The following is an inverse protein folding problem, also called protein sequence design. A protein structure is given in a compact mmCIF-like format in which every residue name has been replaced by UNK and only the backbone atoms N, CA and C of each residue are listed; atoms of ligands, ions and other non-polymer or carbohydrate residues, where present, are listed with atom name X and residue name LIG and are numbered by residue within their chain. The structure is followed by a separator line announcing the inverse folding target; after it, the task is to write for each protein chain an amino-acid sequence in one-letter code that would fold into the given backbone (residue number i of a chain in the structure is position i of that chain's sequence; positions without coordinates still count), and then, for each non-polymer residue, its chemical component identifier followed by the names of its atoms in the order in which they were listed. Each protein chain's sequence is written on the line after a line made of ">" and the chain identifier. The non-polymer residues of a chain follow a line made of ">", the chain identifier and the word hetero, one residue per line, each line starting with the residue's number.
data_IF_726730860610
#
_entry.id   IF_726730860610
#
_cell.length_a   1.000
_cell.length_b   1.000
_cell.length_c   1.000
_cell.angle_alpha   90.00
_cell.angle_beta   90.00
_cell.angle_gamma   90.00
#
_symmetry.space_group_name_H-M   'P 1'
#
loop_
_entity.id
_entity.type
_entity.pdbx_description
1 polymer ?
#
# COMPACT_ATOMS: atom_id res chain seq x y z
N UNK A 1 -26.56 -26.68 -30.71
CA UNK A 1 -25.48 -26.03 -29.71
C UNK A 1 -24.57 -24.91 -30.10
N UNK A 2 -24.41 -24.97 -31.49
CA UNK A 2 -23.48 -24.07 -32.17
C UNK A 2 -23.66 -22.31 -32.13
N UNK A 3 -25.05 -22.39 -32.61
CA UNK A 3 -25.67 -20.88 -32.57
C UNK A 3 -25.68 -20.31 -31.36
N UNK A 4 -26.01 -20.90 -29.93
CA UNK A 4 -26.58 -20.46 -28.68
C UNK A 4 -25.47 -19.78 -28.52
N UNK A 5 -23.77 -20.57 -28.29
CA UNK A 5 -22.79 -20.31 -27.80
C UNK A 5 -22.77 -18.73 -28.51
N UNK A 6 -23.19 -18.46 -29.89
CA UNK A 6 -22.09 -16.91 -30.49
C UNK A 6 -23.38 -15.99 -30.09
N UNK A 7 -24.10 -16.11 -30.09
CA UNK A 7 -25.72 -15.24 -29.58
C UNK A 7 -24.92 -13.99 -28.00
N UNK A 8 -24.34 -15.85 -27.64
CA UNK A 8 -24.17 -15.64 -26.05
C UNK A 8 -22.49 -14.34 -25.97
N UNK A 9 -22.13 -14.60 -26.77
CA UNK A 9 -20.19 -14.37 -26.92
C UNK A 9 -20.80 -12.89 -27.52
N UNK A 10 -21.38 -12.80 -28.86
CA UNK A 10 -21.86 -11.45 -28.98
C UNK A 10 -22.71 -10.44 -27.77
N UNK A 11 -23.40 -10.98 -27.25
CA UNK A 11 -23.52 -10.03 -26.04
C UNK A 11 -23.09 -10.00 -24.87
N UNK A 12 -22.20 -10.71 -24.69
CA UNK A 12 -20.60 -10.18 -23.90
C UNK A 12 -19.92 -9.08 -24.71
N UNK A 13 -19.48 -9.12 -25.48
CA UNK A 13 -18.92 -8.26 -26.23
C UNK A 13 -19.54 -6.89 -26.41
N UNK A 14 -21.19 -7.23 -26.57
CA UNK A 14 -21.80 -5.49 -26.99
C UNK A 14 -22.19 -5.09 -25.53
N UNK A 15 -21.95 -5.91 -23.91
CA UNK A 15 -21.62 -5.31 -23.13
C UNK A 15 -20.22 -4.84 -22.54
N UNK A 16 -19.32 -5.54 -23.27
CA UNK A 16 -17.86 -4.71 -22.69
C UNK A 16 -17.67 -3.55 -23.62
N UNK A 17 -18.39 -3.29 -24.56
CA UNK A 17 -18.24 -2.27 -25.87
C UNK A 17 -18.92 -1.02 -25.22
N UNK A 18 -19.85 -1.31 -24.14
CA UNK A 18 -20.53 -0.35 -23.26
C UNK A 18 -19.58 1.11 -22.79
N UNK A 19 -20.28 2.29 -23.48
CA UNK A 19 -19.00 3.28 -22.81
C UNK A 19 -19.14 3.65 -20.98
N UNK A 20 -20.26 2.98 -20.48
CA UNK A 20 -20.45 3.14 -19.07
C UNK A 20 -19.10 2.21 -18.42
N UNK A 21 -19.23 0.83 -18.99
CA UNK A 21 -17.73 -0.11 -18.60
C UNK A 21 -16.95 0.22 -19.24
N UNK A 22 -16.58 0.61 -20.40
CA UNK A 22 -14.91 1.08 -20.63
C UNK A 22 -14.30 2.30 -19.85
N UNK A 23 -15.73 3.53 -19.10
CA UNK A 23 -15.00 4.35 -18.71
C UNK A 23 -14.55 3.64 -17.27
N UNK A 24 -15.44 2.95 -16.58
CA UNK A 24 -15.09 2.36 -15.28
C UNK A 24 -13.62 1.91 -15.51
N UNK A 25 -13.27 1.23 -16.43
CA UNK A 25 -12.25 -0.06 -16.50
C UNK A 25 -10.94 1.01 -17.08
N UNK A 26 -10.98 1.98 -17.78
CA UNK A 26 -10.27 2.81 -18.22
C UNK A 26 -9.66 4.02 -17.09
N UNK A 27 -10.28 4.51 -16.38
CA UNK A 27 -10.24 5.00 -15.02
C UNK A 27 -9.63 4.14 -13.94
N UNK A 28 -10.17 2.91 -13.91
CA UNK A 28 -9.21 2.14 -12.86
C UNK A 28 -7.46 2.19 -13.36
N UNK A 29 -7.46 2.28 -14.93
CA UNK A 29 -6.03 1.83 -15.22
C UNK A 29 -5.28 3.63 -15.14
N UNK A 30 -5.88 4.13 -15.60
CA UNK A 30 -5.55 5.48 -15.54
C UNK A 30 -5.15 5.92 -14.23
N UNK A 31 -5.77 5.53 -12.93
CA UNK A 31 -5.49 5.51 -11.50
C UNK A 31 -3.80 4.73 -11.42
N UNK A 32 -3.53 4.17 -11.83
CA UNK A 32 -2.36 2.83 -11.44
C UNK A 32 -1.15 3.35 -12.44
N UNK A 33 -1.61 3.89 -13.48
CA UNK A 33 -0.21 4.26 -14.86
C UNK A 33 -0.25 6.16 -15.24
N UNK A 34 -0.11 6.44 -13.92
CA UNK A 34 -0.03 7.93 -13.92
C UNK A 34 0.93 8.25 -13.32
N UNK A 35 2.35 8.20 -14.41
CA UNK A 35 3.54 8.56 -14.35
C UNK A 35 4.02 10.02 -13.23
N UNK A 36 3.01 10.74 -12.82
CA UNK A 36 3.09 12.02 -11.78
C UNK A 36 3.47 12.06 -10.35
N UNK A 37 4.68 13.12 -10.33
CA UNK A 37 5.90 12.93 -8.92
C UNK A 37 4.88 13.02 -7.95
N UNK A 38 3.86 14.10 -8.54
CA UNK A 38 3.27 14.91 -7.11
C UNK A 38 1.50 13.27 -6.91
N UNK A 39 1.37 12.97 -7.66
CA UNK A 39 0.55 11.80 -7.50
C UNK A 39 1.00 10.41 -6.72
N UNK A 40 1.97 10.08 -7.41
CA UNK A 40 3.01 9.18 -6.84
C UNK A 40 3.70 9.37 -5.52
N UNK A 41 3.83 10.97 -5.02
CA UNK A 41 4.49 10.85 -3.74
C UNK A 41 2.83 10.77 -2.63
N UNK A 42 2.04 10.75 -3.02
CA UNK A 42 0.53 11.13 -2.08
C UNK A 42 0.64 9.33 -1.83
N UNK A 43 0.22 8.47 -2.96
CA UNK A 43 0.69 6.92 -2.83
C UNK A 43 1.91 6.42 -2.19
N UNK A 44 3.04 6.74 -2.15
CA UNK A 44 3.57 6.80 -0.96
C UNK A 44 3.33 6.80 0.16
N UNK A 45 2.59 8.54 0.39
CA UNK A 45 2.18 9.04 1.85
C UNK A 45 1.10 7.73 2.45
N UNK A 46 0.44 7.41 1.94
CA UNK A 46 -1.00 6.59 2.39
C UNK A 46 0.16 4.98 2.21
N UNK A 47 0.65 4.69 1.66
CA UNK A 47 1.33 3.56 2.39
C UNK A 47 2.16 3.54 3.52
N UNK A 48 2.37 4.16 3.72
CA UNK A 48 3.36 4.35 5.26
C UNK A 48 2.82 4.78 5.78
N UNK A 49 1.13 5.60 5.69
CA UNK A 49 0.35 5.92 6.85
C UNK A 49 0.01 4.16 7.28
N UNK A 50 -0.47 3.48 6.47
CA UNK A 50 -1.01 2.26 6.91
C UNK A 50 -0.09 1.10 7.04
N UNK A 51 0.93 1.13 6.73
CA UNK A 51 2.03 0.20 7.31
C UNK A 51 2.63 0.83 8.83
N UNK A 52 2.84 2.38 8.57
CA UNK A 52 2.60 2.76 10.30
C UNK A 52 1.24 2.26 11.19
N UNK A 53 0.34 2.04 10.84
CA UNK A 53 -0.85 1.97 12.01
C UNK A 53 -0.43 0.64 12.50
N UNK A 54 -0.01 -0.48 11.59
CA UNK A 54 0.33 -1.86 11.77
C UNK A 54 1.65 -1.95 12.51
N UNK A 55 2.62 -1.37 12.53
CA UNK A 55 3.87 -1.61 13.10
C UNK A 55 3.38 -0.54 14.80
N UNK A 56 2.54 0.92 14.61
CA UNK A 56 1.91 0.80 15.93
C UNK A 56 1.12 -0.42 16.96
N UNK A 57 0.47 -0.99 16.32
CA UNK A 57 -0.28 -2.01 16.97
C UNK A 57 0.59 -3.14 17.53
N UNK A 58 1.77 -3.63 16.66
CA UNK A 58 2.94 -4.37 16.83
C UNK A 58 3.44 -3.85 18.05
N UNK A 59 3.98 -2.67 18.35
CA UNK A 59 4.81 -1.40 19.14
C UNK A 59 3.89 -2.33 20.18
N UNK A 60 2.02 -1.71 20.56
CA UNK A 60 1.47 -1.64 21.79
C UNK A 60 1.71 -3.69 22.26
N UNK A 61 1.68 -4.18 21.39
CA UNK A 61 1.14 -5.77 21.83
C UNK A 61 2.75 -5.93 22.43
N UNK A 62 4.21 -5.33 21.99
CA UNK A 62 5.49 -5.48 22.80
C UNK A 62 5.51 -5.11 24.26
N UNK A 63 4.68 -3.66 24.23
CA UNK A 63 4.71 -3.01 25.26
C UNK A 63 3.54 -3.34 26.31
N UNK A 64 2.73 -3.92 26.17
CA UNK A 64 1.99 -4.60 27.00
C UNK A 64 2.68 -6.01 27.45
N UNK A 65 3.46 -6.84 26.99
CA UNK A 65 4.02 -8.23 27.21
C UNK A 65 5.37 -7.44 28.62
N UNK A 66 5.47 -6.18 28.25
CA UNK A 66 6.55 -5.52 29.02
C UNK A 66 6.48 -4.94 30.34
N UNK A 67 4.65 -4.37 30.38
CA UNK A 67 4.20 -3.33 31.30
C UNK A 67 3.69 -4.72 32.72
N UNK A 68 3.50 -5.88 32.28
CA UNK A 68 2.98 -6.82 33.93
C UNK A 68 4.07 -8.11 33.41
N UNK A 69 4.32 -8.39 34.70
CA UNK A 69 5.11 -9.54 34.66
C UNK A 69 4.56 -11.10 34.94
N UNK A 70 3.07 -10.38 35.34
CA UNK A 70 2.46 -11.69 35.77
C UNK A 70 0.93 -11.98 35.07
N UNK A 71 0.34 -11.06 33.98
CA UNK A 71 -0.24 -11.53 33.06
C UNK A 71 0.66 -11.43 31.35
N UNK A 72 1.30 -12.14 31.35
CA UNK A 72 1.96 -12.38 29.90
C UNK A 72 0.85 -13.28 29.06
N UNK A 73 0.75 -12.17 28.22
CA UNK A 73 -0.20 -12.69 26.95
C UNK A 73 0.50 -13.91 26.09
N UNK A 74 1.87 -13.72 25.73
CA UNK A 74 2.67 -14.68 25.32
C UNK A 74 3.33 -15.77 26.40
N UNK A 75 2.84 -16.80 26.13
CA UNK A 75 3.06 -17.84 27.44
C UNK A 75 5.13 -17.95 27.14
N UNK A 76 5.50 -18.15 28.69
CA UNK A 76 6.84 -18.08 28.66
C UNK A 76 7.89 -19.37 27.98
N UNK A 77 7.00 -20.11 27.65
CA UNK A 77 7.75 -21.01 26.40
C UNK A 77 7.82 -20.40 25.30
N UNK A 78 7.24 -19.36 25.01
CA UNK A 78 7.34 -19.14 23.30
C UNK A 78 8.42 -17.63 23.43
N UNK A 79 9.68 -17.91 23.72
CA UNK A 79 10.33 -16.63 23.63
C UNK A 79 10.94 -16.76 22.26
N UNK A 80 10.78 -17.61 21.71
CA UNK A 80 11.07 -16.85 19.77
C UNK A 80 9.95 -16.55 19.46
N UNK A 81 8.62 -16.34 19.59
CA UNK A 81 7.58 -15.42 19.21
C UNK A 81 7.84 -14.16 19.69
N UNK A 82 8.33 -13.98 20.39
CA UNK A 82 8.75 -12.50 21.19
C UNK A 82 9.86 -11.94 20.09
N UNK A 83 10.92 -12.18 19.70
CA UNK A 83 11.91 -12.06 19.14
C UNK A 83 11.36 -11.97 17.36
N UNK A 84 10.53 -13.15 17.06
CA UNK A 84 9.81 -12.79 15.51
C UNK A 84 8.99 -11.85 15.56
N UNK A 85 8.15 -11.71 16.51
CA UNK A 85 7.36 -9.91 16.93
C UNK A 85 8.46 -8.81 16.52
N UNK A 86 9.43 -8.79 17.16
CA UNK A 86 10.32 -7.73 17.86
C UNK A 86 10.88 -7.44 16.11
N UNK A 87 11.39 -8.14 15.75
CA UNK A 87 12.40 -8.30 14.60
C UNK A 87 11.50 -7.82 13.06
N UNK A 88 9.81 -8.27 13.26
CA UNK A 88 8.98 -7.81 11.81
C UNK A 88 8.72 -6.58 12.48
N UNK A 89 8.18 -5.72 13.69
CA UNK A 89 8.09 -4.73 14.06
C UNK A 89 9.03 -3.80 13.23
N UNK A 90 10.58 -3.91 14.00
CA UNK A 90 11.61 -3.00 13.32
C UNK A 90 11.28 -3.33 12.15
N UNK A 91 11.03 -4.43 11.07
CA UNK A 91 11.38 -4.44 9.97
C UNK A 91 10.00 -3.36 8.99
N UNK A 92 9.28 -3.30 9.44
CA UNK A 92 8.28 -2.92 9.07
C UNK A 92 8.31 -1.20 9.15
N UNK A 93 8.64 -0.75 10.40
CA UNK A 93 8.77 0.61 10.99
C UNK A 93 10.05 1.20 10.21
N UNK A 94 11.20 0.59 10.08
CA UNK A 94 11.87 1.07 8.95
C UNK A 94 11.61 1.44 7.27
N UNK A 95 11.76 -0.13 6.81
CA UNK A 95 11.82 -0.05 5.23
C UNK A 95 10.29 0.20 4.67
N UNK A 96 9.12 0.27 5.58
CA UNK A 96 7.54 0.01 4.94
C UNK A 96 7.60 1.91 5.61
N UNK A 97 7.50 1.96 6.62
CA UNK A 97 7.27 3.57 7.53
C UNK A 97 8.05 4.56 6.71
N UNK A 98 9.14 4.90 7.28
CA UNK A 98 9.97 5.70 7.60
C UNK A 98 10.65 5.78 5.76
N UNK A 99 10.93 4.82 5.44
CA UNK A 99 11.92 4.70 4.17
C UNK A 99 10.99 5.61 2.76
N UNK A 100 9.79 4.82 2.67
CA UNK A 100 8.84 5.37 2.37
C UNK A 100 7.93 6.50 2.52
N UNK A 101 7.82 7.02 3.49
CA UNK A 101 7.11 8.28 4.08
C UNK A 101 7.78 9.13 3.57
N UNK A 102 9.02 9.11 4.08
CA UNK A 102 9.89 10.30 4.42
C UNK A 102 10.61 10.37 2.89
N UNK A 103 11.23 9.51 2.55
CA UNK A 103 12.09 9.68 1.21
C UNK A 103 11.14 9.42 -0.37
N UNK A 104 10.40 8.56 -0.13
CA UNK A 104 8.96 8.13 -1.34
C UNK A 104 8.12 9.05 -1.43
N UNK A 105 7.39 9.59 -0.04
CA UNK A 105 6.89 10.25 -0.10
C UNK A 105 7.18 11.62 -0.26
N UNK A 106 7.34 12.78 0.93
CA UNK A 106 8.25 13.72 0.89
C UNK A 106 8.85 14.56 0.20
N UNK A 107 9.98 12.84 -0.37
CA UNK A 107 10.76 13.36 -1.33
C UNK A 107 10.06 13.37 -2.67
N UNK A 108 9.63 12.41 -3.10
CA UNK A 108 8.84 12.94 -4.66
C UNK A 108 7.87 14.00 -4.75
N UNK A 109 7.41 14.18 -3.76
CA UNK A 109 6.23 15.21 -3.65
C UNK A 109 6.84 16.59 -3.67
N UNK A 110 7.65 17.14 -2.76
CA UNK A 110 8.13 18.35 -2.76
C UNK A 110 9.53 18.63 -3.14
N UNK A 111 10.64 17.71 -3.66
CA UNK A 111 11.81 17.67 -4.07
C UNK A 111 11.75 18.82 -5.68
N UNK A 112 10.73 18.56 -6.74
CA UNK A 112 10.66 18.81 -7.85
C UNK A 112 10.00 20.36 -7.64
N UNK A 113 9.32 20.47 -6.70
CA UNK A 113 8.29 21.69 -5.69
C UNK A 113 9.49 22.81 -5.72
N UNK A 114 10.63 22.40 -4.87
CA UNK A 114 11.55 23.21 -4.11
C UNK A 114 12.43 23.95 -5.31
N UNK A 115 12.93 22.56 -6.41
CA UNK A 115 13.74 22.83 -7.23
C UNK A 115 12.87 23.74 -8.66
N UNK A 116 11.45 24.44 -8.67
CA UNK A 116 10.73 24.41 -9.27
C UNK A 116 11.06 23.65 -11.28
N UNK A 117 11.40 22.63 -10.82
CA UNK A 117 11.44 21.49 -11.84
C UNK A 117 9.63 21.14 -11.93
N UNK A 118 9.60 21.04 -13.55
CA UNK A 118 7.82 20.56 -14.21
C UNK A 118 7.77 19.05 -13.21
N UNK A 119 9.34 18.27 -13.71
CA UNK A 119 8.20 16.98 -13.47
C UNK A 119 10.00 16.67 -12.63
N UNK A 120 10.13 15.09 -12.41
CA UNK A 120 11.54 14.20 -12.17
C UNK A 120 12.03 14.15 -13.75
N UNK A 121 13.71 13.93 -13.77
CA UNK A 121 14.22 13.47 -14.70
C UNK A 121 13.80 11.94 -15.05
N UNK A 122 13.46 11.11 -14.07
CA UNK A 122 12.89 9.52 -14.46
C UNK A 122 11.53 9.61 -14.26
N UNK A 123 10.43 9.35 -14.27
CA UNK A 123 8.93 9.49 -14.15
C UNK A 123 8.89 7.67 -13.97
#
# INVERSE_FOLDING_TARGET
>A
ITAVAGTVWIKYFSFISEPHVIFIVLNRYSLITNCNHKTLGLYYLWFSFLFGSYGFLLSVILRTELCSSSLRIIAQENVNLYNMIFTIHGIIMIFFNIMPGLFGGFGNYFLPILCGSPELAYP
#
